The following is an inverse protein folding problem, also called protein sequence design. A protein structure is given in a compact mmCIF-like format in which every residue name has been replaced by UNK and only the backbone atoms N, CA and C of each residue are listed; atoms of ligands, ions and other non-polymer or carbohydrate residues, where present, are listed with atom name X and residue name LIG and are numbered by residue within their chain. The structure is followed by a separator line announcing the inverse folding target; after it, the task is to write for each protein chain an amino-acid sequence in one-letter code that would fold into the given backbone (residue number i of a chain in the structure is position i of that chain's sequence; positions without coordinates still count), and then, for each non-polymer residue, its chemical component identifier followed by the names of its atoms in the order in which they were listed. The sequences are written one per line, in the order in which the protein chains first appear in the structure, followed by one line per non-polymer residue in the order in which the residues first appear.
data_IF_748308180655
#
_entry.id   IF_748308180655
#
_cell.length_a   1.000
_cell.length_b   1.000
_cell.length_c   1.000
_cell.angle_alpha   90.00
_cell.angle_beta   90.00
_cell.angle_gamma   90.00
#
_symmetry.space_group_name_H-M   'P 1'
#
loop_
_entity.id
_entity.type
_entity.pdbx_description
1 polymer ?
#
# COMPACT_ATOMS: atom_id res chain seq x y z
N UNK A 1 -37.98 34.97 -21.03
CA UNK A 1 -37.87 33.55 -21.00
C UNK A 1 -36.30 33.49 -21.34
N UNK A 2 -36.01 33.87 -22.76
CA UNK A 2 -34.59 33.99 -23.16
C UNK A 2 -33.21 34.23 -22.17
N UNK A 3 -33.63 35.70 -21.05
CA UNK A 3 -32.44 35.95 -20.28
C UNK A 3 -32.22 34.84 -18.79
N UNK A 4 -33.66 34.89 -18.88
CA UNK A 4 -33.55 33.09 -17.17
C UNK A 4 -32.71 31.97 -17.81
N UNK A 5 -33.00 31.79 -19.33
CA UNK A 5 -32.43 30.30 -19.66
C UNK A 5 -30.53 30.43 -19.49
N UNK A 6 -30.05 31.94 -20.13
CA UNK A 6 -29.18 31.87 -20.14
C UNK A 6 -28.22 32.70 -19.03
N UNK A 7 -28.61 32.96 -17.90
CA UNK A 7 -28.13 32.78 -16.54
C UNK A 7 -28.42 31.82 -16.21
N UNK A 8 -29.10 30.87 -16.07
CA UNK A 8 -29.14 29.57 -15.24
C UNK A 8 -27.88 28.60 -16.19
N UNK A 9 -27.98 28.83 -17.47
CA UNK A 9 -27.09 27.84 -17.88
C UNK A 9 -25.52 28.53 -17.67
N UNK A 10 -25.14 29.93 -17.71
CA UNK A 10 -23.92 30.16 -16.44
C UNK A 10 -23.88 29.66 -15.39
N UNK A 11 -25.17 29.65 -14.44
CA UNK A 11 -24.67 29.21 -13.28
C UNK A 11 -24.36 28.02 -13.05
N UNK A 12 -24.92 26.63 -14.16
CA UNK A 12 -24.58 25.38 -14.24
C UNK A 12 -23.05 25.33 -14.50
N UNK A 13 -22.58 26.51 -15.22
CA UNK A 13 -21.19 26.05 -15.48
C UNK A 13 -20.14 26.53 -14.75
N UNK A 14 -20.27 27.48 -13.62
CA UNK A 14 -19.68 28.00 -12.68
C UNK A 14 -19.62 27.14 -11.54
N UNK A 15 -20.79 26.11 -11.37
CA UNK A 15 -20.64 25.05 -10.20
C UNK A 15 -19.85 24.00 -10.87
N UNK A 16 -19.71 23.91 -12.41
CA UNK A 16 -18.92 22.67 -13.17
C UNK A 16 -17.21 23.20 -12.67
N UNK A 17 -16.83 24.33 -12.45
CA UNK A 17 -15.58 24.61 -12.02
C UNK A 17 -14.89 24.16 -10.76
N UNK A 18 -16.09 24.23 -9.68
CA UNK A 18 -15.36 24.01 -8.59
C UNK A 18 -15.08 22.53 -8.38
N UNK A 19 -15.49 21.38 -9.31
CA UNK A 19 -15.37 19.91 -9.48
C UNK A 19 -13.74 19.12 -9.56
N UNK A 20 -12.89 20.59 -9.56
CA UNK A 20 -11.87 20.51 -9.97
C UNK A 20 -10.39 21.24 -9.06
N UNK A 21 -11.29 21.15 -7.97
CA UNK A 21 -10.10 21.60 -6.61
C UNK A 21 -9.28 20.28 -6.54
N UNK A 22 -8.52 20.09 -7.28
CA UNK A 22 -7.30 19.15 -6.93
C UNK A 22 -6.42 19.06 -5.94
N UNK A 23 -7.33 17.99 -4.59
CA UNK A 23 -6.34 17.51 -3.70
C UNK A 23 -5.31 16.57 -4.67
N UNK A 24 -4.47 16.84 -5.03
CA UNK A 24 -3.25 15.70 -5.28
C UNK A 24 -3.20 15.31 -4.09
N UNK A 25 -3.99 13.89 -3.94
CA UNK A 25 -3.61 13.00 -3.41
C UNK A 25 -2.57 12.31 -4.23
N UNK A 26 -1.44 12.97 -3.84
CA UNK A 26 -0.20 11.77 -4.15
C UNK A 26 -0.35 10.49 -3.74
N UNK A 27 -0.43 9.42 -4.97
CA UNK A 27 -0.88 7.88 -4.47
C UNK A 27 0.51 8.08 -3.71
N UNK A 28 0.42 7.44 -1.99
CA UNK A 28 0.84 7.50 -1.04
C UNK A 28 1.89 6.43 -0.79
N UNK A 29 1.47 5.01 -2.15
CA UNK A 29 1.88 3.77 -1.97
C UNK A 29 0.99 2.85 -0.73
N UNK A 30 1.59 1.91 -0.62
CA UNK A 30 1.02 0.87 0.21
C UNK A 30 2.26 -0.09 1.26
N UNK A 31 2.37 -0.54 1.93
CA UNK A 31 3.26 -1.39 2.17
C UNK A 31 2.44 -2.75 2.67
N UNK A 32 2.94 -4.00 2.37
CA UNK A 32 2.74 -5.54 2.91
C UNK A 32 4.27 -5.99 3.38
N UNK A 33 3.89 -6.33 4.63
CA UNK A 33 5.02 -6.64 5.45
C UNK A 33 4.62 -8.27 5.52
N UNK A 34 5.43 -9.07 4.91
CA UNK A 34 5.37 -10.55 5.51
C UNK A 34 5.94 -10.58 6.98
N UNK A 35 5.61 -11.02 7.75
CA UNK A 35 6.02 -11.51 9.00
C UNK A 35 6.14 -13.07 9.72
N UNK A 36 7.57 -13.48 10.21
CA UNK A 36 8.22 -14.72 9.99
C UNK A 36 8.03 -15.26 11.68
N UNK A 37 7.77 -14.26 12.57
CA UNK A 37 7.76 -14.21 14.12
C UNK A 37 6.40 -13.88 14.62
N UNK A 38 5.53 -15.09 14.76
CA UNK A 38 4.01 -14.82 15.44
C UNK A 38 4.50 -14.11 16.79
N UNK A 39 5.63 -14.47 17.34
CA UNK A 39 5.57 -13.55 18.37
C UNK A 39 5.53 -12.10 18.89
N UNK A 40 5.84 -11.39 17.61
CA UNK A 40 6.09 -10.30 17.57
C UNK A 40 4.81 -9.75 16.72
N UNK A 41 3.82 -10.73 16.29
CA UNK A 41 2.97 -10.08 15.31
C UNK A 41 1.85 -8.71 16.21
N UNK A 42 1.50 -8.62 17.54
CA UNK A 42 0.78 -7.43 18.31
C UNK A 42 2.01 -6.34 18.04
N UNK A 43 3.36 -6.51 18.43
CA UNK A 43 4.22 -5.35 18.02
C UNK A 43 4.09 -4.48 16.56
N UNK A 44 4.00 -5.87 15.73
CA UNK A 44 3.63 -5.49 14.14
C UNK A 44 2.73 -4.65 13.76
N UNK A 45 1.59 -5.00 14.49
CA UNK A 45 -0.09 -4.31 13.84
C UNK A 45 0.05 -3.13 13.95
N UNK A 46 0.25 -3.03 15.85
CA UNK A 46 0.69 -1.30 16.81
C UNK A 46 1.68 -0.50 15.76
N UNK A 47 2.52 -0.97 15.36
CA UNK A 47 3.75 -0.30 14.36
C UNK A 47 2.94 0.10 13.23
N UNK A 48 2.31 -0.79 12.23
CA UNK A 48 1.53 -0.19 10.80
C UNK A 48 0.44 0.47 11.15
N UNK A 49 -0.28 0.75 12.76
CA UNK A 49 -1.22 1.31 12.89
C UNK A 49 -0.96 3.30 12.89
N UNK A 50 0.25 3.03 14.13
CA UNK A 50 0.78 4.28 14.18
C UNK A 50 1.31 5.02 13.07
N UNK A 51 2.42 4.13 12.22
CA UNK A 51 3.26 4.35 10.95
C UNK A 51 1.87 5.35 10.07
N UNK A 52 0.97 4.88 9.43
CA UNK A 52 -0.62 4.99 9.07
C UNK A 52 -0.97 5.53 9.39
N UNK A 53 -1.21 6.17 10.87
CA UNK A 53 -1.92 6.80 11.23
C UNK A 53 -0.92 8.43 10.75
N UNK A 54 0.28 8.53 11.12
CA UNK A 54 1.06 9.67 10.98
C UNK A 54 1.66 10.22 9.44
N UNK A 55 1.60 9.28 8.66
CA UNK A 55 2.21 9.16 7.34
C UNK A 55 1.01 9.12 6.17
N UNK A 56 -0.38 8.61 6.39
CA UNK A 56 -1.59 8.43 5.59
C UNK A 56 -1.12 7.07 4.88
N UNK A 57 0.13 6.25 4.80
CA UNK A 57 0.33 4.95 3.71
C UNK A 57 0.09 4.24 4.49
N UNK A 58 -1.00 3.11 3.71
CA UNK A 58 -1.26 2.44 4.38
C UNK A 58 -0.28 0.54 4.47
N UNK A 59 -0.09 -0.15 5.64
CA UNK A 59 0.68 -0.60 6.20
C UNK A 59 -0.47 -1.85 6.37
N UNK A 60 -0.34 -3.04 5.79
CA UNK A 60 -0.94 -4.54 5.54
C UNK A 60 0.40 -5.06 6.40
N UNK A 61 0.35 -5.97 7.61
CA UNK A 61 0.88 -6.94 8.39
C UNK A 61 0.02 -8.62 8.08
N UNK A 62 0.86 -9.28 7.59
CA UNK A 62 0.46 -10.40 7.93
C UNK A 62 1.12 -11.48 8.21
N UNK A 63 0.91 -12.23 9.04
CA UNK A 63 2.04 -13.20 10.51
C UNK A 63 1.97 -14.46 9.61
N UNK A 64 3.04 -15.18 9.25
CA UNK A 64 3.10 -16.60 9.08
C UNK A 64 3.04 -17.13 10.19
N UNK A 65 2.53 -18.30 10.53
CA UNK A 65 2.80 -19.84 11.73
C UNK A 65 3.77 -19.76 11.50
N UNK A 66 4.34 -20.35 13.53
CA UNK A 66 5.44 -20.82 13.49
C UNK A 66 5.84 -22.20 12.14
N UNK A 67 7.12 -22.41 11.34
CA UNK A 67 7.32 -22.99 10.61
C UNK A 67 6.95 -22.75 9.39
N UNK A 68 5.77 -21.97 9.12
CA UNK A 68 5.52 -21.89 7.66
C UNK A 68 5.84 -20.64 6.96
N UNK A 69 6.53 -20.20 7.06
CA UNK A 69 7.04 -18.85 6.59
C UNK A 69 7.21 -18.30 5.15
N UNK A 70 7.82 -19.95 4.83
CA UNK A 70 8.74 -20.34 3.31
C UNK A 70 7.88 -20.20 2.57
N UNK A 71 7.16 -21.66 2.83
CA UNK A 71 6.19 -22.27 2.49
C UNK A 71 4.90 -20.83 1.82
N UNK A 72 4.38 -20.28 2.96
CA UNK A 72 3.59 -18.68 2.68
C UNK A 72 4.58 -17.69 1.94
N UNK A 73 5.56 -17.37 2.33
CA UNK A 73 6.23 -16.25 1.13
C UNK A 73 5.97 -16.80 -0.66
N UNK A 74 6.52 -18.23 -0.95
CA UNK A 74 6.42 -18.62 -2.17
C UNK A 74 5.02 -18.48 -2.23
N UNK A 75 3.65 -18.97 -1.81
CA UNK A 75 2.60 -18.71 -2.53
C UNK A 75 2.37 -16.96 -2.18
N UNK A 76 2.52 -16.38 -1.25
CA UNK A 76 2.06 -15.28 -1.31
C UNK A 76 2.94 -14.15 -2.69
N UNK A 77 4.43 -14.25 -2.62
CA UNK A 77 5.19 -13.53 -3.79
C UNK A 77 4.54 -14.15 -5.53
N UNK A 78 3.83 -15.28 -5.19
CA UNK A 78 2.74 -15.83 -6.94
C UNK A 78 1.62 -14.40 -7.01
N UNK A 79 1.09 -14.26 -5.83
CA UNK A 79 -0.03 -13.06 -6.34
C UNK A 79 0.26 -11.25 -6.99
N UNK A 80 -0.97 -11.26 -7.69
CA UNK A 80 -0.99 -9.57 -8.25
C UNK A 80 -0.93 -8.96 -6.84
N UNK A 81 -1.21 -8.81 -5.36
CA UNK A 81 -0.75 -8.26 -5.00
C UNK A 81 0.02 -8.64 -3.51
N UNK A 82 1.23 -9.30 -4.37
CA UNK A 82 2.43 -9.65 -3.53
C UNK A 82 3.24 -8.67 -2.21
N UNK A 83 3.74 -9.29 -1.22
CA UNK A 83 4.24 -8.47 -0.21
C UNK A 83 5.40 -7.36 -0.98
N UNK A 84 5.13 -6.56 -0.39
CA UNK A 84 6.40 -5.23 -0.97
C UNK A 84 7.44 -5.61 0.05
N UNK A 85 7.78 -5.62 1.06
CA UNK A 85 8.66 -6.31 1.96
C UNK A 85 8.67 -7.98 2.89
N UNK A 86 9.62 -8.77 2.65
CA UNK A 86 9.34 -9.97 3.71
C UNK A 86 11.06 -10.22 3.67
N UNK A 87 11.06 -11.07 4.68
CA UNK A 87 12.35 -11.21 5.25
C UNK A 87 13.30 -12.33 4.73
N UNK A 88 14.53 -12.71 4.54
CA UNK A 88 15.35 -13.77 4.30
C UNK A 88 16.16 -14.13 4.97
N UNK A 89 16.32 -15.41 5.41
CA UNK A 89 17.47 -16.10 6.45
C UNK A 89 18.92 -16.23 6.42
N UNK A 90 19.21 -15.94 4.97
CA UNK A 90 20.87 -16.75 4.78
C UNK A 90 20.87 -16.42 3.14
N UNK A 91 21.65 -16.17 2.99
CA UNK A 91 22.30 -15.91 1.31
C UNK A 91 21.58 -17.18 0.42
N UNK A 92 20.73 -18.23 0.88
CA UNK A 92 20.64 -19.23 -0.08
C UNK A 92 19.02 -18.75 -0.71
N UNK A 93 18.33 -17.84 0.44
CA UNK A 93 17.26 -17.20 0.42
C UNK A 93 17.49 -16.12 -0.29
N UNK A 94 18.82 -15.56 -0.22
CA UNK A 94 18.64 -14.09 -0.92
C UNK A 94 18.64 -14.66 -2.61
N UNK A 95 19.56 -15.72 -2.49
CA UNK A 95 19.55 -16.16 -4.50
C UNK A 95 18.43 -17.03 -4.88
N UNK A 96 17.78 -17.14 -3.99
CA UNK A 96 15.96 -17.50 -4.23
C UNK A 96 15.15 -16.89 -4.83
N UNK A 97 15.35 -15.70 -3.90
CA UNK A 97 14.06 -14.56 -4.24
C UNK A 97 14.69 -13.44 -4.69
N UNK A 98 16.06 -12.89 -4.93
CA UNK A 98 16.64 -11.82 -5.49
C UNK A 98 16.16 -11.35 -6.53
N UNK A 99 15.15 -11.69 -7.48
CA UNK A 99 14.58 -11.53 -8.57
C UNK A 99 13.10 -10.87 -8.01
N UNK A 100 12.55 -11.46 -6.87
CA UNK A 100 11.30 -10.10 -5.97
C UNK A 100 11.76 -8.79 -5.78
N UNK A 101 12.97 -8.62 -5.33
CA UNK A 101 13.57 -7.74 -4.66
C UNK A 101 13.92 -6.35 -5.76
N UNK A 102 13.59 -5.18 -5.12
CA UNK A 102 14.07 -4.12 -5.59
C UNK A 102 15.39 -3.44 -5.03
N UNK A 103 16.83 -3.03 -6.02
CA UNK A 103 17.84 -2.66 -5.62
C UNK A 103 17.30 -1.16 -4.66
N UNK A 104 18.33 -1.43 -3.83
CA UNK A 104 18.29 0.13 -3.44
C UNK A 104 19.81 0.62 -2.91
N UNK A 105 19.91 -0.06 -3.28
CA UNK A 105 21.78 0.91 -4.02
C UNK A 105 22.08 1.53 -5.20
N UNK A 106 22.04 3.23 -5.01
CA UNK A 106 22.30 3.75 -6.38
C UNK A 106 23.68 4.18 -6.57
#
# INVERSE_FOLDING_TARGET
MKKFLATLLALVMALSLVACGSSKDEAKGSVYYLNFKPEADQAWQDLAKTYTKQTGVEVKVVTAASGQYDTMLTSELDKEAAPTMFQVGNQGAVNSYGDFCYPLDN
#
